data_IF_186260558671
#
_entry.id   IF_186260558671
#
_cell.length_a   1.000
_cell.length_b   1.000
_cell.length_c   1.000
_cell.angle_alpha   90.00
_cell.angle_beta   90.00
_cell.angle_gamma   90.00
#
_symmetry.space_group_name_H-M   'P 1'
#
loop_
_entity.id
_entity.type
_entity.pdbx_description
1 polymer ?
#
# COMPACT_ATOMS: atom_id res chain seq x y z
N UNK A 1 -11.08 23.77 13.29
CA UNK A 1 -10.04 24.56 12.61
C UNK A 1 -8.79 24.20 13.34
N UNK A 2 -7.77 23.33 13.69
CA UNK A 2 -6.45 23.11 14.31
C UNK A 2 -5.89 24.51 13.87
N UNK A 3 -5.31 25.54 15.04
CA UNK A 3 -3.91 26.02 14.41
C UNK A 3 -2.77 24.96 13.78
N UNK A 4 -1.99 25.64 12.86
CA UNK A 4 -0.76 24.89 12.37
C UNK A 4 0.09 25.11 13.32
N UNK A 5 0.47 23.75 13.59
CA UNK A 5 1.80 23.87 14.51
C UNK A 5 3.02 24.53 13.90
N UNK A 6 3.85 25.43 14.27
CA UNK A 6 4.78 25.99 14.22
C UNK A 6 5.82 24.90 13.46
N UNK A 7 6.80 24.77 12.77
CA UNK A 7 7.77 24.22 11.90
C UNK A 7 8.28 23.66 13.23
N UNK A 8 8.96 23.74 14.23
CA UNK A 8 10.15 23.44 15.27
C UNK A 8 8.81 22.07 16.22
N UNK A 9 6.87 22.60 16.45
CA UNK A 9 6.63 22.04 17.14
C UNK A 9 6.28 20.95 16.37
N UNK A 10 5.98 20.74 15.00
CA UNK A 10 6.10 19.81 14.06
C UNK A 10 7.08 18.75 14.09
N UNK A 11 8.61 19.04 13.59
CA UNK A 11 9.69 18.49 14.02
C UNK A 11 9.72 18.08 14.91
N UNK A 12 9.44 18.21 16.18
CA UNK A 12 9.58 17.91 17.79
C UNK A 12 8.45 16.65 17.70
N UNK A 13 7.33 17.04 17.49
CA UNK A 13 6.18 16.02 17.12
C UNK A 13 6.61 14.68 16.55
N UNK A 14 6.91 14.53 15.65
CA UNK A 14 7.61 13.70 14.44
C UNK A 14 8.83 13.02 14.94
N UNK A 15 9.71 13.25 15.70
CA UNK A 15 10.16 13.12 16.79
C UNK A 15 10.17 12.28 17.40
N UNK A 16 9.19 12.72 18.63
CA UNK A 16 8.50 12.23 19.40
C UNK A 16 7.70 10.81 18.80
N UNK A 17 6.80 10.85 17.96
CA UNK A 17 6.20 9.72 17.63
C UNK A 17 7.13 8.76 17.02
N UNK A 18 8.14 9.11 16.56
CA UNK A 18 9.46 7.70 16.04
C UNK A 18 9.76 7.10 16.48
N UNK A 19 10.45 7.90 17.70
CA UNK A 19 11.01 6.99 18.85
C UNK A 19 9.52 6.00 19.72
N UNK A 20 8.76 7.08 19.77
CA UNK A 20 7.26 5.89 20.57
C UNK A 20 7.07 4.99 19.85
N UNK A 21 7.39 4.83 18.59
CA UNK A 21 6.68 3.77 17.68
C UNK A 21 7.42 2.29 18.11
N UNK A 22 8.69 2.74 18.65
CA UNK A 22 9.89 2.09 19.38
C UNK A 22 9.44 1.25 20.39
N UNK A 23 8.95 2.05 21.06
CA UNK A 23 8.52 1.91 22.53
C UNK A 23 7.11 0.80 22.66
N UNK A 24 6.29 1.21 21.36
CA UNK A 24 4.63 0.78 21.78
C UNK A 24 4.54 -0.80 21.79
N UNK A 25 5.45 -1.45 21.38
CA UNK A 25 4.99 -2.98 21.68
C UNK A 25 5.23 -3.62 23.03
N UNK A 26 6.01 -3.11 23.76
CA UNK A 26 6.16 -3.26 25.68
C UNK A 26 5.05 -2.25 26.00
N UNK A 27 5.29 -1.33 25.65
CA UNK A 27 3.91 -0.30 26.65
C UNK A 27 2.81 0.27 26.36
N UNK A 28 2.21 0.06 24.95
CA UNK A 28 1.11 0.33 24.47
C UNK A 28 1.15 1.33 23.61
N UNK A 29 -0.30 2.07 23.99
CA UNK A 29 -0.84 3.23 23.70
C UNK A 29 -0.90 4.67 24.64
N UNK A 30 0.37 4.47 25.61
CA UNK A 30 -0.08 4.98 27.11
C UNK A 30 0.81 6.40 26.75
N UNK A 31 0.76 7.24 28.17
CA UNK A 31 1.92 8.21 28.30
C UNK A 31 2.85 7.57 29.05
N UNK A 32 3.12 6.13 29.51
CA UNK A 32 4.36 5.69 29.79
C UNK A 32 5.17 5.78 28.30
N UNK A 33 4.67 4.89 27.30
CA UNK A 33 5.66 5.15 26.19
C UNK A 33 5.87 6.86 25.77
N UNK A 34 5.18 7.78 26.15
CA UNK A 34 5.54 9.08 26.01
C UNK A 34 6.67 9.28 27.08
N UNK A 35 6.57 8.73 28.03
CA UNK A 35 7.81 9.40 28.64
C UNK A 35 9.22 8.69 28.33
N UNK A 36 9.08 7.36 28.36
CA UNK A 36 10.22 6.84 27.28
C UNK A 36 10.94 7.66 26.13
N UNK A 37 9.83 7.89 25.01
CA UNK A 37 9.98 8.87 23.68
C UNK A 37 10.72 10.15 24.75
N UNK A 38 10.43 10.59 25.31
CA UNK A 38 10.71 11.97 25.91
C UNK A 38 12.10 11.84 26.37
N UNK A 39 12.65 10.95 27.05
CA UNK A 39 13.81 10.65 27.88
C UNK A 39 14.60 9.77 26.36
N UNK A 40 14.19 9.19 25.50
CA UNK A 40 15.18 9.41 24.32
C UNK A 40 15.32 9.98 23.16
N UNK A 41 14.66 10.86 23.38
CA UNK A 41 14.71 12.35 22.37
C UNK A 41 15.35 14.13 23.34
N UNK A 42 15.63 13.43 24.38
CA UNK A 42 16.37 14.10 25.74
C UNK A 42 15.63 15.26 25.57
N UNK A 43 14.18 15.36 26.23
CA UNK A 43 12.98 16.37 25.42
C UNK A 43 11.93 16.44 26.97
N UNK A 44 13.23 15.74 28.33
CA UNK A 44 12.30 15.73 29.40
C UNK A 44 11.54 16.94 29.64
N UNK A 45 12.37 17.81 29.77
CA UNK A 45 11.22 19.26 29.95
C UNK A 45 10.88 19.97 29.85
N UNK A 46 9.73 19.65 28.85
CA UNK A 46 8.59 20.15 28.21
C UNK A 46 7.72 20.13 28.62
N UNK A 47 7.29 21.46 28.83
CA UNK A 47 5.77 21.86 29.59
C UNK A 47 4.79 20.75 29.43
N UNK A 48 3.74 20.49 30.12
CA UNK A 48 2.65 20.11 29.86
C UNK A 48 1.64 20.89 28.51
N UNK A 49 2.12 22.24 28.68
CA UNK A 49 1.34 22.59 27.76
C UNK A 49 1.58 22.88 26.33
N UNK A 50 2.77 22.56 26.46
CA UNK A 50 3.13 22.44 25.03
C UNK A 50 3.06 21.09 24.74
N UNK A 51 3.18 20.10 25.55
CA UNK A 51 2.82 18.29 25.08
C UNK A 51 1.30 18.56 24.37
N UNK A 52 0.41 19.29 25.52
CA UNK A 52 -1.38 19.41 24.85
C UNK A 52 -1.41 20.22 23.22
N UNK A 53 -0.47 21.40 23.02
CA UNK A 53 -0.32 21.97 22.07
C UNK A 53 -0.38 21.11 21.21
N UNK A 54 1.29 20.33 21.29
CA UNK A 54 1.25 19.40 20.24
C UNK A 54 0.76 17.77 19.86
N UNK A 55 -0.22 17.61 21.05
CA UNK A 55 -0.46 16.65 20.83
C UNK A 55 -2.50 17.04 21.17
N UNK A 56 -2.94 17.78 20.44
CA UNK A 56 -4.35 18.24 20.70
C UNK A 56 -5.02 17.64 21.18
N UNK A 57 -5.19 16.05 20.38
CA UNK A 57 -6.26 14.96 20.41
C UNK A 57 -5.52 13.72 21.73
N UNK A 58 -4.87 14.18 22.11
CA UNK A 58 -3.85 13.05 23.16
C UNK A 58 -2.78 13.12 22.07
N UNK A 59 -1.56 12.23 22.81
CA UNK A 59 -0.63 11.35 22.80
C UNK A 59 -0.91 9.89 22.30
N UNK A 60 -1.93 9.37 22.88
CA UNK A 60 -1.67 8.00 22.40
C UNK A 60 -2.57 7.56 20.70
N UNK A 61 -3.44 8.77 20.42
CA UNK A 61 -4.12 8.30 19.14
C UNK A 61 -3.33 9.23 18.30
N UNK A 62 -2.59 10.11 18.35
CA UNK A 62 -1.29 10.77 17.64
C UNK A 62 -0.21 10.22 17.37
N UNK A 63 0.20 8.98 18.13
CA UNK A 63 0.88 7.52 18.32
C UNK A 63 0.21 6.24 16.84
N UNK A 64 -0.91 6.43 17.48
CA UNK A 64 -1.76 5.14 16.63
C UNK A 64 -1.98 5.60 15.29
N UNK A 65 -2.32 7.13 14.99
CA UNK A 65 -2.44 7.53 13.30
C UNK A 65 -0.99 7.70 12.86
N UNK A 66 0.03 8.14 13.95
CA UNK A 66 1.12 8.03 13.28
C UNK A 66 1.98 6.72 12.43
N UNK A 67 1.66 5.39 13.20
CA UNK A 67 2.51 4.15 12.81
C UNK A 67 0.95 3.34 11.50
N UNK A 68 -0.29 4.05 11.53
CA UNK A 68 -1.11 3.48 10.40
C UNK A 68 -0.44 4.46 9.12
N UNK A 69 -0.54 5.50 9.59
CA UNK A 69 0.97 6.02 8.20
C UNK A 69 1.78 5.80 7.60
N UNK A 70 2.48 5.92 8.95
CA UNK A 70 3.85 5.22 8.44
C UNK A 70 3.98 3.52 7.37
N UNK A 71 2.97 3.37 8.05
CA UNK A 71 2.42 1.40 7.58
C UNK A 71 2.15 2.13 6.14
N UNK A 72 0.70 2.64 6.19
CA UNK A 72 0.32 2.81 4.65
C UNK A 72 1.29 3.26 3.87
N UNK A 73 2.29 4.54 4.43
CA UNK A 73 3.42 4.85 3.31
C UNK A 73 4.72 3.87 3.12
N UNK A 74 4.78 2.67 3.92
CA UNK A 74 5.87 1.34 3.65
C UNK A 74 4.94 0.77 2.35
N UNK A 75 3.71 0.31 2.52
CA UNK A 75 2.84 -0.46 1.61
C UNK A 75 2.79 -0.25 0.12
N UNK A 76 2.51 1.58 0.45
CA UNK A 76 2.43 2.26 -1.14
C UNK A 76 3.95 2.24 -1.60
N UNK A 77 5.19 2.34 -0.94
CA UNK A 77 6.39 1.95 -1.68
C UNK A 77 6.63 0.38 -2.01
N UNK A 78 6.11 -0.34 -1.40
CA UNK A 78 6.77 -1.84 -1.78
C UNK A 78 5.78 -2.21 -2.78
N UNK A 79 4.15 -1.27 -3.24
CA UNK A 79 3.32 -1.68 -4.07
C UNK A 79 3.68 -1.45 -5.44
N UNK A 80 4.28 0.30 -5.23
CA UNK A 80 5.00 0.75 -6.57
C UNK A 80 6.11 -0.36 -6.96
N UNK A 81 7.34 -0.71 -5.95
CA UNK A 81 8.43 -1.45 -6.42
C UNK A 81 7.97 -2.92 -7.18
N UNK A 82 6.93 -3.32 -6.39
CA UNK A 82 6.57 -4.50 -7.30
C UNK A 82 5.65 -4.68 -8.22
N UNK A 83 4.96 -3.05 -8.20
CA UNK A 83 3.12 -3.46 -9.33
C UNK A 83 3.70 -2.09 -10.34
N UNK A 84 4.78 -1.37 -10.08
CA UNK A 84 4.99 -0.39 -11.11
C UNK A 84 4.78 -0.77 -12.68
N UNK A 85 4.37 0.07 -13.62
CA UNK A 85 4.23 -0.26 -15.15
C UNK A 85 5.69 -0.44 -15.65
N UNK A 86 6.66 0.25 -14.72
CA UNK A 86 8.18 -0.02 -15.25
C UNK A 86 8.68 -1.25 -14.79
N UNK A 87 8.26 -1.80 -13.61
CA UNK A 87 8.95 -2.59 -12.98
C UNK A 87 8.51 -4.33 -14.16
N UNK A 88 6.97 -3.58 -14.39
CA UNK A 88 6.48 -5.45 -15.11
C UNK A 88 6.68 -5.29 -16.66
N UNK A 89 7.26 -3.62 -16.76
CA UNK A 89 7.57 -4.02 -18.63
C UNK A 89 9.19 -4.66 -18.29
N UNK A 90 9.66 -3.94 -17.40
CA UNK A 90 11.13 -4.88 -17.09
C UNK A 90 11.21 -6.23 -16.81
N UNK A 91 9.94 -6.43 -16.07
CA UNK A 91 9.82 -8.16 -15.94
C UNK A 91 9.83 -9.12 -17.59
N UNK A 92 8.45 -8.32 -18.12
CA UNK A 92 8.75 -8.89 -19.71
C UNK A 92 10.02 -8.83 -20.01
N UNK A 93 10.28 -8.01 -20.46
CA UNK A 93 11.82 -7.88 -20.92
C UNK A 93 13.23 -8.85 -20.70
N UNK A 94 13.05 -8.83 -19.52
CA UNK A 94 13.59 -10.15 -19.00
C UNK A 94 13.51 -11.98 -19.28
N UNK A 95 11.96 -11.56 -19.54
CA UNK A 95 11.56 -12.88 -19.76
C UNK A 95 10.31 -12.87 -21.77
N UNK A 96 10.83 -12.09 -22.19
CA UNK A 96 10.34 -12.25 -23.77
C UNK A 96 9.77 -13.08 -24.07
N UNK A 97 10.51 -14.25 -24.25
CA UNK A 97 9.96 -15.59 -24.99
C UNK A 97 8.57 -16.48 -24.29
N UNK A 98 8.59 -16.20 -22.68
CA UNK A 98 8.09 -16.87 -22.15
C UNK A 98 6.55 -15.43 -22.37
N UNK A 99 6.70 -14.46 -22.24
CA UNK A 99 5.76 -13.27 -22.48
C UNK A 99 4.73 -13.91 -24.07
N UNK A 100 5.82 -13.88 -24.85
CA UNK A 100 5.27 -14.39 -26.19
C UNK A 100 4.78 -15.62 -26.40
N UNK A 101 5.10 -16.28 -25.10
CA UNK A 101 4.28 -18.06 -25.05
C UNK A 101 3.15 -17.69 -24.61
N UNK A 102 2.81 -16.89 -24.00
CA UNK A 102 1.34 -16.98 -22.46
C UNK A 102 1.94 -17.91 -21.27
N UNK A 103 2.98 -17.98 -21.26
CA UNK A 103 3.78 -18.54 -20.32
C UNK A 103 4.40 -17.59 -18.71
N UNK A 104 4.33 -16.12 -19.29
CA UNK A 104 4.14 -15.23 -18.31
C UNK A 104 3.21 -15.15 -17.40
N UNK A 105 3.28 -15.40 -16.13
CA UNK A 105 2.02 -15.13 -15.01
C UNK A 105 2.38 -13.41 -14.82
N UNK A 106 1.30 -12.43 -15.57
CA UNK A 106 1.49 -11.19 -14.95
C UNK A 106 0.75 -10.97 -13.56
N UNK A 107 0.90 -9.64 -13.01
CA UNK A 107 0.24 -9.91 -11.82
C UNK A 107 -1.33 -9.29 -11.88
N UNK A 108 -2.08 -9.82 -11.00
CA UNK A 108 -3.22 -9.75 -11.12
C UNK A 108 -3.87 -9.11 -9.94
N UNK A 109 -5.20 -7.90 -10.25
CA UNK A 109 -5.72 -7.82 -8.91
C UNK A 109 -5.43 -8.51 -7.46
N UNK A 110 -5.38 -9.89 -7.35
CA UNK A 110 -5.68 -10.56 -6.06
C UNK A 110 -4.44 -10.57 -5.88
N UNK A 111 -3.34 -10.55 -6.58
CA UNK A 111 -1.50 -10.45 -6.34
C UNK A 111 -1.24 -9.15 -5.31
N UNK A 112 -1.80 -8.37 -5.79
CA UNK A 112 -1.65 -6.40 -5.29
C UNK A 112 -2.48 -6.70 -4.05
N UNK A 113 -3.93 -6.50 -3.85
CA UNK A 113 -4.53 -6.92 -2.63
C UNK A 113 -3.95 -8.27 -1.29
N UNK A 114 -3.66 -9.01 -1.56
CA UNK A 114 -2.94 -9.71 -0.99
C UNK A 114 -1.58 -9.07 -0.65
N UNK A 115 -0.96 -8.70 -1.07
CA UNK A 115 0.59 -8.30 -1.38
C UNK A 115 0.17 -7.02 0.19
N UNK A 116 -0.77 -5.98 -0.03
CA UNK A 116 -0.80 -5.26 0.67
C UNK A 116 -1.31 -5.14 1.78
N UNK A 117 -2.07 -6.30 1.96
CA UNK A 117 -3.24 -6.73 3.54
C UNK A 117 -1.74 -7.73 4.16
N UNK A 118 -1.35 -8.52 3.00
CA UNK A 118 -0.01 -9.33 4.12
C UNK A 118 0.85 -8.40 4.63
N UNK A 119 1.69 -7.29 3.77
CA UNK A 119 2.69 -6.55 4.30
C UNK A 119 1.93 -4.95 5.52
N UNK A 120 1.00 -5.35 5.32
CA UNK A 120 -0.02 -4.56 6.53
C UNK A 120 0.09 -5.08 7.76
N UNK A 121 -0.42 -6.52 8.01
CA UNK A 121 -0.73 -7.95 9.02
C UNK A 121 1.04 -8.00 9.71
N UNK A 122 2.04 -7.91 8.34
CA UNK A 122 3.26 -8.21 9.15
C UNK A 122 3.95 -6.87 10.00
N UNK A 123 3.49 -5.67 9.16
CA UNK A 123 3.91 -4.51 10.39
C UNK A 123 3.23 -4.20 11.36
N UNK A 124 1.83 -5.14 11.28
CA UNK A 124 0.93 -4.87 12.48
C UNK A 124 0.77 -5.77 13.74
N UNK A 125 1.82 -6.51 13.63
CA UNK A 125 2.12 -7.79 14.09
C UNK A 125 2.96 -7.41 15.14
N UNK A 126 4.08 -6.86 15.46
CA UNK A 126 4.72 -6.61 16.55
C UNK A 126 3.82 -6.01 17.65
N UNK A 127 2.67 -5.17 17.28
CA UNK A 127 1.84 -4.36 17.79
C UNK A 127 0.58 -4.84 18.78
N UNK A 128 0.62 -6.51 17.66
CA UNK A 128 -0.86 -7.00 17.78
C UNK A 128 -1.46 -6.85 19.77
N UNK A 129 -0.90 -7.32 20.34
CA UNK A 129 -1.18 -6.99 21.87
C UNK A 129 -1.78 -6.02 22.71
N UNK A 130 -1.61 -4.99 22.10
CA UNK A 130 -2.25 -3.78 22.11
C UNK A 130 -2.51 -2.51 21.16
N UNK A 131 -3.12 -3.69 20.16
CA UNK A 131 -3.50 -2.97 19.31
C UNK A 131 -5.13 -3.29 19.51
N UNK A 132 -5.69 -3.79 20.35
CA UNK A 132 -7.51 -3.67 20.72
C UNK A 132 -7.55 -1.88 21.08
N UNK A 133 -6.53 -2.10 21.92
CA UNK A 133 -6.59 -0.14 22.75
C UNK A 133 -6.30 0.99 21.63
N UNK A 134 -5.61 0.56 20.43
CA UNK A 134 -5.27 1.00 19.51
C UNK A 134 -6.83 1.21 18.75
N UNK A 135 -7.43 0.32 18.34
CA UNK A 135 -8.93 0.45 17.86
C UNK A 135 -9.72 1.25 18.75
N UNK A 136 -9.76 1.02 20.13
CA UNK A 136 -10.66 1.62 20.88
C UNK A 136 -10.84 3.66 20.86
N UNK A 137 -9.19 3.81 20.82
CA UNK A 137 -9.01 5.35 20.43
C UNK A 137 -9.71 5.58 18.84
N UNK A 138 -9.33 4.50 17.98
CA UNK A 138 -9.63 5.22 16.67
C UNK A 138 -11.26 4.98 16.19
N UNK A 139 -12.00 4.30 17.33
CA UNK A 139 -13.66 4.38 17.27
C UNK A 139 -14.20 5.92 18.20
N UNK A 140 -13.58 6.58 18.83
CA UNK A 140 -13.76 7.31 19.46
C UNK A 140 -14.66 8.70 18.10
N UNK A 141 -15.84 8.87 18.64
CA UNK A 141 -16.32 10.03 18.09
C UNK A 141 -15.41 11.06 17.19
N UNK A 142 -14.88 11.87 18.02
CA UNK A 142 -13.86 12.50 17.54
C UNK A 142 -12.77 12.12 17.35
N UNK A 143 -12.25 11.05 16.77
CA UNK A 143 -11.01 10.44 16.46
C UNK A 143 -11.78 10.22 14.86
N UNK A 144 -12.88 9.78 14.63
CA UNK A 144 -13.49 8.56 13.68
C UNK A 144 -13.29 9.23 12.15
N UNK A 145 -13.12 10.87 12.36
CA UNK A 145 -13.21 11.27 10.54
C UNK A 145 -11.77 11.06 10.55
N UNK A 146 -10.91 10.88 11.49
CA UNK A 146 -9.23 11.13 11.17
C UNK A 146 -8.54 9.49 10.73
N UNK A 147 -9.39 8.33 11.12
CA UNK A 147 -9.29 7.33 11.67
C UNK A 147 -9.77 6.89 9.81
N UNK A 148 -10.73 7.64 9.85
CA UNK A 148 -11.38 6.72 7.99
C UNK A 148 -10.77 7.24 6.96
N UNK A 149 -10.07 8.65 7.05
CA UNK A 149 -9.06 8.91 6.25
C UNK A 149 -7.86 8.48 6.03
N UNK A 150 -7.00 7.90 6.97
CA UNK A 150 -6.11 6.88 6.83
C UNK A 150 -6.35 5.72 6.44
N UNK A 151 -7.75 5.05 6.56
CA UNK A 151 -8.20 3.74 6.43
C UNK A 151 -8.51 3.94 4.88
N UNK A 152 -9.26 5.01 4.43
CA UNK A 152 -9.46 5.64 2.73
C UNK A 152 -7.97 5.52 2.06
N UNK A 153 -7.01 6.27 2.59
CA UNK A 153 -5.88 5.87 1.84
C UNK A 153 -5.27 4.49 1.70
N UNK A 154 -5.15 4.04 2.66
CA UNK A 154 -4.91 2.44 1.91
C UNK A 154 -5.68 1.56 1.23
N UNK A 155 -6.74 1.66 1.31
CA UNK A 155 -7.87 1.16 0.48
C UNK A 155 -7.84 2.07 -0.87
N UNK A 156 -7.58 3.30 -1.05
CA UNK A 156 -7.51 3.56 -2.06
C UNK A 156 -6.00 3.30 -2.66
N UNK A 157 -5.37 3.57 -2.11
CA UNK A 157 -3.75 3.01 -2.66
C UNK A 157 -3.68 1.48 -2.87
N UNK A 158 -4.04 1.24 -2.51
CA UNK A 158 -4.26 -0.38 -2.82
C UNK A 158 -5.37 -0.75 -4.39
N UNK A 159 -6.63 -0.08 -4.36
CA UNK A 159 -7.15 0.22 -5.70
C UNK A 159 -6.42 0.26 -6.84
N UNK A 160 -6.05 1.35 -6.82
CA UNK A 160 -5.26 2.31 -7.66
C UNK A 160 -4.43 1.58 -8.00
N UNK A 161 -3.61 0.54 -7.65
CA UNK A 161 -2.72 -0.82 -7.99
C UNK A 161 -3.28 -1.45 -8.35
N UNK A 162 -4.54 -2.11 -8.12
CA UNK A 162 -5.17 -2.95 -9.04
C UNK A 162 -5.67 -2.71 -10.12
N UNK A 163 -6.65 -1.82 -10.43
CA UNK A 163 -7.03 -1.26 -11.62
C UNK A 163 -5.44 -1.13 -12.20
N UNK A 164 -4.19 -0.48 -11.90
CA UNK A 164 -3.13 0.29 -12.54
C UNK A 164 -3.12 -1.86 -13.21
N UNK A 165 -2.56 -2.82 -12.81
CA UNK A 165 -2.32 -3.89 -12.57
C UNK A 165 -3.51 -4.29 -14.22
N UNK A 166 -4.66 -4.25 -14.00
CA UNK A 166 -5.69 -5.00 -14.67
C UNK A 166 -5.57 -4.24 -15.96
N UNK A 167 -5.90 -3.03 -15.76
CA UNK A 167 -5.89 -2.32 -17.73
C UNK A 167 -4.66 -2.70 -18.17
N UNK A 168 -3.21 -2.43 -17.16
CA UNK A 168 -2.24 -2.63 -18.11
C UNK A 168 -2.19 -4.50 -18.38
N UNK A 169 -2.98 -5.50 -17.90
CA UNK A 169 -2.97 -6.81 -18.42
C UNK A 169 -3.93 -7.19 -19.70
N UNK A 170 -4.77 -6.09 -19.47
CA UNK A 170 -5.77 -5.87 -20.51
C UNK A 170 -4.96 -5.47 -21.86
N UNK A 171 -4.40 -4.05 -21.89
CA UNK A 171 -3.19 -3.61 -22.91
C UNK A 171 -2.55 -4.07 -22.89
N UNK A 172 -1.79 -5.20 -22.74
CA UNK A 172 -0.45 -5.83 -22.66
C UNK A 172 -1.19 -7.43 -23.93
N UNK A 173 -2.23 -7.20 -23.78
CA UNK A 173 -2.71 -8.65 -24.47
C UNK A 173 -2.37 -8.35 -25.96
N UNK A 174 -3.13 -7.50 -26.25
CA UNK A 174 -2.44 -6.95 -28.01
C UNK A 174 -1.21 -7.13 -28.31
N UNK A 175 -0.25 -6.09 -27.32
CA UNK A 175 0.95 -6.29 -27.68
C UNK A 175 1.81 -6.76 -27.64
N UNK A 176 1.61 -8.19 -27.41
CA UNK A 176 1.92 -9.67 -27.08
C UNK A 176 1.53 -10.35 -28.58
N UNK A 177 0.40 -10.01 -28.72
CA UNK A 177 -0.23 -10.63 -30.14
C UNK A 177 1.02 -9.75 -31.01
N UNK A 178 1.04 -9.01 -30.82
CA UNK A 178 2.11 -8.23 -32.35
C UNK A 178 3.66 -8.59 -32.06
N UNK A 179 4.02 -8.74 -30.96
CA UNK A 179 5.34 -9.60 -30.68
C UNK A 179 5.46 -11.02 -31.15
N UNK A 180 4.04 -12.25 -30.64
CA UNK A 180 4.65 -13.12 -31.43
C UNK A 180 4.44 -12.64 -32.93
N UNK A 181 3.54 -12.07 -33.56
CA UNK A 181 3.53 -11.95 -35.05
C UNK A 181 5.25 -11.72 -35.75
N UNK A 182 5.63 -10.49 -35.02
CA UNK A 182 7.18 -10.01 -35.65
C UNK A 182 8.04 -11.44 -35.19
N UNK A 183 7.64 -12.12 -34.17
CA UNK A 183 8.96 -13.28 -34.21
C UNK A 183 8.34 -14.55 -34.62
N UNK A 184 7.61 -14.59 -35.10
CA UNK A 184 6.98 -15.58 -36.65
C UNK A 184 7.55 -14.87 -37.64
N UNK A 185 7.25 -13.53 -38.27
CA UNK A 185 8.07 -12.92 -39.70
C UNK A 185 9.64 -12.93 -39.08
N UNK A 186 10.24 -13.09 -38.09
CA UNK A 186 11.49 -13.04 -38.45
C UNK A 186 12.40 -14.29 -38.24
N UNK A 187 11.94 -15.88 -38.32
CA UNK A 187 11.75 -16.83 -38.34
C UNK A 187 11.80 -16.83 -40.06
N UNK A 188 11.14 -16.47 -40.84
CA UNK A 188 11.17 -16.21 -42.30
C UNK A 188 12.58 -15.61 -42.74
N UNK A 189 13.71 -16.15 -43.58
CA UNK A 189 14.96 -15.80 -43.23
C UNK A 189 15.08 -13.95 -44.37
N UNK A 190 15.03 -13.43 -43.76
CA UNK A 190 15.67 -12.01 -44.40
C UNK A 190 16.67 -11.21 -43.62
N UNK A 191 17.62 -10.72 -44.78
CA UNK A 191 18.97 -10.43 -44.10
C UNK A 191 18.93 -9.71 -42.84
N UNK A 192 20.33 -9.75 -41.68
CA UNK A 192 20.79 -9.41 -40.94
C UNK A 192 20.67 -7.70 -40.83
N UNK A 193 19.94 -7.47 -39.69
CA UNK A 193 20.21 -5.68 -39.64
C UNK A 193 20.55 -5.97 -37.78
N UNK A 194 21.19 -5.54 -37.16
CA UNK A 194 21.53 -5.71 -35.88
C UNK A 194 21.21 -3.73 -35.49
N UNK A 195 20.77 -3.98 -34.20
CA UNK A 195 21.23 -2.84 -33.13
C UNK A 195 21.52 -2.84 -31.98
N UNK A 196 22.41 -2.11 -31.00
CA UNK A 196 22.45 -2.13 -29.60
C UNK A 196 21.45 -1.46 -29.10
N UNK A 197 21.53 -1.52 -27.81
CA UNK A 197 21.48 -0.54 -26.42
C UNK A 197 19.87 -0.54 -25.47
N UNK A 198 19.07 -0.47 -25.83
CA UNK A 198 17.80 -1.22 -25.00
C UNK A 198 16.83 -2.18 -25.70
N UNK A 199 16.38 -3.03 -25.16
CA UNK A 199 15.78 -4.36 -25.68
C UNK A 199 14.43 -3.50 -26.16
N UNK A 200 14.39 -4.01 -27.72
CA UNK A 200 13.43 -3.26 -28.64
C UNK A 200 11.90 -3.27 -28.13
N UNK A 201 11.47 -4.43 -27.05
CA UNK A 201 10.34 -5.33 -26.91
C UNK A 201 10.06 -3.99 -25.85
N UNK A 202 11.22 -3.52 -24.58
CA UNK A 202 10.29 -2.68 -23.58
C UNK A 202 10.74 -0.89 -24.53
N UNK A 203 11.10 -0.71 -25.38
CA UNK A 203 11.27 0.65 -25.80
C UNK A 203 9.48 0.12 -26.89
N UNK A 204 8.92 -0.71 -27.68
CA UNK A 204 7.55 -0.73 -27.82
C UNK A 204 6.47 -0.74 -26.77
N UNK A 205 6.55 -1.43 -26.23
CA UNK A 205 6.02 -1.46 -24.94
C UNK A 205 6.06 -0.45 -24.25
N UNK A 206 6.72 0.65 -23.62
CA UNK A 206 7.09 1.53 -23.42
C UNK A 206 6.15 2.46 -24.39
N UNK A 207 6.40 2.86 -25.29
CA UNK A 207 4.98 3.47 -26.51
C UNK A 207 4.07 3.08 -26.67
N UNK A 208 3.92 1.59 -26.40
CA UNK A 208 2.22 1.07 -26.81
C UNK A 208 1.37 1.60 -25.92
N UNK A 209 2.20 1.75 -24.88
CA UNK A 209 1.23 2.32 -23.29
C UNK A 209 1.22 3.59 -22.95
N UNK A 210 1.97 4.67 -23.82
CA UNK A 210 2.15 5.79 -23.72
C UNK A 210 0.83 6.92 -23.76
N UNK A 211 0.66 7.28 -22.81
CA UNK A 211 -0.60 8.30 -22.63
C UNK A 211 -1.88 7.98 -22.40
N UNK A 212 -1.75 6.32 -22.13
CA UNK A 212 -2.98 5.92 -21.37
C UNK A 212 -3.03 5.21 -19.51
N UNK A 213 -4.17 6.24 -19.35
CA UNK A 213 -4.17 6.28 -17.80
C UNK A 213 -4.84 4.73 -17.32
N UNK A 214 -3.27 4.61 -16.58
CA UNK A 214 -4.15 3.21 -16.43
C UNK A 214 -5.25 2.92 -14.83
N UNK A 215 -5.22 3.72 -14.12
CA UNK A 215 -6.08 3.98 -12.66
C UNK A 215 -7.23 5.21 -13.25
N UNK A 216 -8.42 4.57 -13.10
CA UNK A 216 -9.58 5.24 -13.64
C UNK A 216 -9.89 6.46 -12.20
N UNK A 217 -9.74 6.20 -10.96
CA UNK A 217 -9.90 6.68 -9.52
C UNK A 217 -10.74 7.04 -9.14
N UNK A 218 -11.70 7.94 -8.30
CA UNK A 218 -12.92 8.08 -7.85
C UNK A 218 -13.53 9.00 -9.35
N UNK A 219 -12.90 9.54 -10.02
CA UNK A 219 -13.21 10.51 -11.08
C UNK A 219 -13.13 10.12 -12.35
N UNK A 220 -13.54 8.80 -13.27
CA UNK A 220 -13.39 8.04 -14.09
C UNK A 220 -13.57 8.67 -15.38
N UNK A 221 -14.55 10.14 -15.29
CA UNK A 221 -14.42 11.35 -16.44
C UNK A 221 -15.71 12.25 -15.94
N UNK A 222 -15.25 13.77 -16.83
CA UNK A 222 -16.70 14.57 -16.36
C UNK A 222 -17.39 15.04 -16.09
N UNK A 223 -18.51 13.85 -16.21
CA UNK A 223 -19.42 13.53 -15.82
C UNK A 223 -20.20 11.92 -15.34
N UNK A 224 -19.59 11.61 -14.88
CA UNK A 224 -20.48 9.78 -14.28
C UNK A 224 -19.64 9.60 -12.92
N UNK A 225 -20.20 9.23 -12.27
CA UNK A 225 -19.99 8.30 -10.97
C UNK A 225 -19.01 6.64 -11.33
N UNK A 226 -18.01 6.42 -10.82
CA UNK A 226 -17.38 4.80 -10.89
C UNK A 226 -17.49 3.86 -10.06
N UNK A 227 -19.12 3.55 -10.27
CA UNK A 227 -19.20 2.40 -9.52
C UNK A 227 -18.29 1.73 -9.19
N UNK A 228 -17.73 0.70 -10.47
CA UNK A 228 -16.80 -0.36 -10.16
C UNK A 228 -15.63 -0.05 -8.95
N UNK A 229 -14.97 1.45 -8.70
CA UNK A 229 -14.07 1.83 -8.44
C UNK A 229 -14.65 1.76 -6.39
N UNK A 230 -15.77 2.43 -6.34
CA UNK A 230 -16.41 2.43 -5.13
C UNK A 230 -16.66 0.43 -4.92
N UNK A 231 -16.93 -0.18 -5.82
CA UNK A 231 -17.36 -1.57 -5.70
C UNK A 231 -15.65 -2.35 -5.05
N UNK A 232 -14.71 -2.00 -5.85
CA UNK A 232 -13.59 -2.38 -5.38
C UNK A 232 -12.98 -1.78 -3.91
N UNK A 233 -13.37 -0.34 -3.47
CA UNK A 233 -13.12 -0.14 -2.56
C UNK A 233 -13.55 -0.81 -1.04
N UNK A 234 -15.09 -0.89 -1.53
CA UNK A 234 -15.67 -1.90 -0.53
C UNK A 234 -14.97 -2.95 -0.44
N UNK A 235 -14.78 -3.87 -1.40
CA UNK A 235 -14.20 -5.16 -1.38
C UNK A 235 -12.61 -5.15 -0.53
N UNK A 236 -11.82 -4.53 -0.65
CA UNK A 236 -10.78 -4.17 -0.23
C UNK A 236 -11.07 -3.48 1.50
N UNK A 237 -11.59 -2.44 1.49
CA UNK A 237 -12.23 -1.96 2.95
C UNK A 237 -12.80 -3.33 4.04
N UNK A 238 -13.50 -4.38 3.22
CA UNK A 238 -14.10 -5.42 4.28
C UNK A 238 -13.26 -6.37 4.63
N UNK A 239 -12.34 -6.69 3.47
CA UNK A 239 -11.00 -8.18 3.25
C UNK A 239 -10.43 -6.96 4.66
N UNK A 240 -9.66 -6.21 4.29
CA UNK A 240 -8.89 -5.25 5.13
C UNK A 240 -9.52 -5.14 7.18
N UNK A 241 -10.75 -5.11 6.72
CA UNK A 241 -11.53 -5.34 8.36
C UNK A 241 -11.30 -6.62 9.13
N UNK A 242 -12.01 -7.54 8.18
CA UNK A 242 -11.92 -9.06 8.48
C UNK A 242 -10.79 -9.88 8.72
N UNK A 243 -9.67 -9.11 7.91
CA UNK A 243 -7.82 -9.67 8.39
C UNK A 243 -7.57 -9.10 9.27
N UNK A 244 -7.97 -7.80 9.67
CA UNK A 244 -7.26 -7.25 10.88
C UNK A 244 -7.91 -7.74 12.06
N UNK A 245 -8.67 -8.17 11.80
CA UNK A 245 -10.32 -8.60 13.27
C UNK A 245 -9.49 -9.90 13.41
N UNK A 246 -9.12 -10.49 12.67
CA UNK A 246 -8.35 -11.95 12.54
C UNK A 246 -7.31 -11.83 13.06
N UNK A 247 -6.33 -10.97 13.01
CA UNK A 247 -4.81 -10.75 13.21
C UNK A 247 -5.02 -10.93 14.96
N UNK A 248 -6.07 -9.84 15.67
CA UNK A 248 -5.89 -9.33 17.20
C UNK A 248 -6.53 -10.91 17.97
N UNK A 249 -7.27 -12.18 17.06
CA UNK A 249 -7.61 -12.82 17.56
C UNK A 249 -6.33 -14.27 17.13
N UNK A 250 -5.75 -13.68 16.35
CA UNK A 250 -4.67 -14.70 16.27
C UNK A 250 -3.46 -15.26 17.01
N UNK A 251 -3.71 -16.77 17.85
CA UNK A 251 -2.63 -16.59 18.53
C UNK A 251 -1.23 -17.79 17.84
N UNK A 252 -1.53 -18.07 16.86
CA UNK A 252 -0.32 -18.70 15.86
C UNK A 252 1.09 -18.14 15.77
N UNK A 253 1.99 -18.65 15.50
CA UNK A 253 3.20 -18.04 15.22
C UNK A 253 3.28 -17.45 13.97
N UNK A 254 3.71 -16.01 14.05
CA UNK A 254 4.00 -15.03 13.41
C UNK A 254 2.65 -15.08 12.52
N UNK A 255 1.41 -15.11 13.07
CA UNK A 255 0.02 -14.88 12.53
C UNK A 255 -0.57 -15.60 11.24
N UNK A 256 0.25 -17.06 10.99
CA UNK A 256 0.09 -17.71 10.81
C UNK A 256 -1.02 -18.17 10.05
N UNK A 257 -2.35 -18.48 10.80
CA UNK A 257 -3.92 -18.75 10.32
C UNK A 257 -4.32 -16.85 9.90
N UNK A 258 -3.75 -16.14 10.18
CA UNK A 258 -4.56 -14.70 9.57
C UNK A 258 -3.78 -14.57 8.18
N UNK A 259 -2.24 -14.92 7.88
CA UNK A 259 -1.72 -15.16 6.73
C UNK A 259 -2.48 -16.01 5.93
N UNK A 260 -3.12 -17.44 6.22
CA UNK A 260 -3.90 -18.34 5.30
C UNK A 260 -4.83 -17.86 5.08
N UNK A 261 -6.23 -17.03 6.16
CA UNK A 261 -7.16 -16.61 5.97
C UNK A 261 -7.15 -15.54 4.91
N UNK A 262 -6.05 -14.68 5.24
CA UNK A 262 -5.98 -13.48 3.76
C UNK A 262 -5.77 -14.20 2.77
N UNK A 263 -4.80 -14.87 2.32
CA UNK A 263 -4.93 -15.67 1.04
C UNK A 263 -6.70 -16.47 0.57
N UNK A 264 -7.07 -16.98 1.51
CA UNK A 264 -8.07 -17.88 1.34
C UNK A 264 -9.15 -16.72 0.86
N UNK A 265 -9.37 -15.34 1.28
CA UNK A 265 -10.84 -14.36 1.56
C UNK A 265 -10.17 -13.73 0.13
N UNK A 266 -8.74 -13.31 -0.13
CA UNK A 266 -8.74 -13.07 -1.59
C UNK A 266 -8.75 -13.62 -2.76
N UNK A 267 -8.92 -14.52 -2.59
CA UNK A 267 -9.49 -15.80 -3.27
C UNK A 267 -10.73 -15.85 -3.87
N UNK A 268 -11.16 -15.67 -2.19
CA UNK A 268 -12.86 -15.69 -3.06
C UNK A 268 -13.49 -14.56 -3.32
N UNK A 269 -13.16 -13.12 -2.07
CA UNK A 269 -14.08 -11.83 -2.80
C UNK A 269 -13.43 -11.17 -3.72
N UNK A 270 -12.25 -11.58 -4.60
CA UNK A 270 -11.54 -10.85 -5.61
C UNK A 270 -11.76 -11.97 -6.81
#
# INVERSE_FOLDING_TARGET
MCAALSPAHHQLRLKILSEATKHAHITGFTNATLAASLKSVGAEDISDRTLAHIFSRGFPIALVEHIVRSTNLHVQRELEAAFSKDTIIKSIDSNVNTFVQNQLLLPTEKNVAEKAILLKVELLTPLVAHWPSAVALEYLPHNLPYTAINLAEFVDTTVYYMERVNTLGELLEPARRILQSKAIASRIPHGEVGCNGASQTSAFLNSFIKGISLSSGPYASHSAFNFSWYYKRAQVMLLYGAVTTSLMGDVSRNAANTRSFTKAAVETLL
#
